data_IF_943229809842
#
_entry.id   IF_943229809842
#
_cell.length_a   1.000
_cell.length_b   1.000
_cell.length_c   1.000
_cell.angle_alpha   90.00
_cell.angle_beta   90.00
_cell.angle_gamma   90.00
#
_symmetry.space_group_name_H-M   'P 1'
#
loop_
_entity.id
_entity.type
_entity.pdbx_description
1 polymer ?
#
# COMPACT_ATOMS: atom_id res chain seq x y z
N UNK A 1 11.36 11.80 1.50
CA UNK A 1 11.20 12.83 0.69
C UNK A 1 9.10 12.20 1.09
N UNK A 2 8.66 13.24 0.72
CA UNK A 2 7.38 12.39 0.63
C UNK A 2 6.83 11.95 -0.55
N UNK A 3 7.62 11.58 -1.45
CA UNK A 3 7.19 10.52 -2.39
C UNK A 3 7.54 9.09 -1.87
N UNK A 4 8.34 9.14 -0.99
CA UNK A 4 8.97 8.27 -0.64
C UNK A 4 7.82 7.68 0.89
N UNK A 5 7.39 8.44 1.64
CA UNK A 5 6.54 8.20 2.77
C UNK A 5 5.14 7.65 1.95
N UNK A 6 4.44 8.61 0.70
CA UNK A 6 3.65 8.15 0.17
C UNK A 6 3.89 6.40 -0.80
N UNK A 7 4.85 6.00 -0.90
CA UNK A 7 5.38 5.16 -1.39
C UNK A 7 5.65 3.97 -0.58
N UNK A 8 5.80 3.86 0.77
CA UNK A 8 6.11 3.62 2.34
C UNK A 8 4.72 3.19 2.85
N UNK A 9 3.62 3.80 2.11
CA UNK A 9 2.03 3.56 2.64
C UNK A 9 1.81 2.15 2.08
N UNK A 10 1.31 1.37 3.15
CA UNK A 10 1.06 0.11 2.92
C UNK A 10 -0.43 -0.06 1.79
N UNK A 11 -1.03 0.69 1.35
CA UNK A 11 -1.87 0.20 0.07
C UNK A 11 -0.92 0.38 -0.83
N UNK A 12 0.24 1.17 -0.64
CA UNK A 12 0.99 1.29 -2.13
C UNK A 12 1.99 0.07 -2.47
N UNK A 13 2.85 -0.38 -0.94
CA UNK A 13 3.26 -1.67 -0.63
C UNK A 13 2.61 -2.61 -1.37
N UNK A 14 1.03 -3.12 -0.73
CA UNK A 14 -0.08 -4.33 -1.47
C UNK A 14 0.06 -4.05 -2.85
N UNK A 15 -0.14 -3.33 -3.62
CA UNK A 15 -1.14 -2.47 -4.64
C UNK A 15 0.40 -2.55 -5.70
N UNK A 16 1.73 -2.68 -4.86
CA UNK A 16 2.85 -2.83 -5.92
C UNK A 16 3.46 -4.78 -6.13
N UNK A 17 2.87 -5.32 -4.66
CA UNK A 17 3.11 -6.79 -5.02
C UNK A 17 2.29 -7.27 -5.39
N UNK A 18 1.22 -6.60 -6.11
CA UNK A 18 0.16 -7.17 -7.10
C UNK A 18 0.39 -7.32 -7.77
N UNK A 19 0.97 -6.07 -8.41
CA UNK A 19 1.72 -5.52 -9.91
C UNK A 19 2.59 -6.50 -10.55
N UNK A 20 3.63 -6.90 -9.52
CA UNK A 20 4.96 -7.33 -9.83
C UNK A 20 4.69 -8.60 -9.87
N UNK A 21 3.84 -9.15 -9.19
CA UNK A 21 3.26 -10.82 -8.74
C UNK A 21 2.24 -11.20 -9.73
N UNK A 22 1.91 -10.82 -10.21
CA UNK A 22 0.70 -10.75 -11.47
C UNK A 22 0.70 -10.99 -12.84
N UNK A 23 2.27 -10.92 -13.23
CA UNK A 23 3.30 -10.74 -14.07
C UNK A 23 3.49 -12.73 -14.52
N UNK A 24 3.25 -13.76 -13.51
CA UNK A 24 3.03 -14.98 -13.73
C UNK A 24 2.03 -16.06 -13.05
N UNK A 25 2.04 -17.21 -13.62
CA UNK A 25 1.24 -17.78 -13.21
C UNK A 25 0.85 -18.24 -11.64
N UNK A 26 2.63 -18.85 -11.09
CA UNK A 26 3.07 -18.79 -9.93
C UNK A 26 2.81 -17.46 -8.99
N UNK A 27 2.69 -16.54 -9.28
CA UNK A 27 3.15 -14.70 -8.80
C UNK A 27 1.25 -15.11 -8.34
N UNK A 28 0.51 -15.24 -9.32
CA UNK A 28 -0.70 -15.13 -9.26
C UNK A 28 -1.59 -16.26 -7.70
N UNK A 29 -0.73 -17.44 -7.97
CA UNK A 29 -1.35 -18.16 -7.49
C UNK A 29 -1.10 -18.51 -5.80
N UNK A 30 0.11 -17.25 -5.98
CA UNK A 30 0.68 -17.50 -4.61
C UNK A 30 0.65 -15.82 -4.30
N UNK A 31 -0.54 -15.01 -5.09
CA UNK A 31 -0.30 -13.48 -4.48
C UNK A 31 -1.06 -13.46 -3.00
N UNK A 32 -2.17 -14.68 -2.49
CA UNK A 32 -2.72 -14.06 -1.29
C UNK A 32 -0.92 -14.34 -0.01
N UNK A 33 -0.24 -15.28 -0.77
CA UNK A 33 0.86 -15.16 0.75
C UNK A 33 1.82 -13.87 0.58
N UNK A 34 2.19 -13.88 -0.78
CA UNK A 34 2.99 -12.13 -0.89
C UNK A 34 2.23 -10.90 -0.38
N UNK A 35 0.82 -11.29 -0.66
CA UNK A 35 -0.04 -9.84 0.36
C UNK A 35 0.03 -9.98 1.42
N UNK A 36 0.32 -11.16 2.52
CA UNK A 36 0.08 -11.35 3.64
C UNK A 36 1.28 -11.02 4.05
N UNK A 37 2.46 -11.50 3.65
CA UNK A 37 3.71 -11.22 3.65
C UNK A 37 4.40 -9.59 3.74
N UNK A 38 3.77 -9.06 2.89
CA UNK A 38 3.78 -7.84 2.54
C UNK A 38 3.26 -7.01 3.67
N UNK A 39 2.65 -7.34 4.18
CA UNK A 39 1.59 -6.87 5.33
C UNK A 39 2.15 -6.59 6.61
N UNK A 40 2.66 -8.45 6.99
CA UNK A 40 3.63 -8.50 7.84
C UNK A 40 4.72 -7.80 7.87
N UNK A 41 5.74 -7.94 6.79
CA UNK A 41 6.57 -6.71 6.81
C UNK A 41 6.60 -5.43 7.45
N UNK A 42 5.27 -4.88 6.39
CA UNK A 42 4.76 -3.42 6.88
C UNK A 42 4.50 -3.39 8.40
N UNK A 43 4.34 -4.20 8.73
CA UNK A 43 3.53 -3.72 10.75
C UNK A 43 4.84 -4.07 11.67
N UNK A 44 5.60 -4.91 10.92
CA UNK A 44 7.24 -5.13 11.99
C UNK A 44 7.99 -3.25 11.73
N UNK A 45 7.93 -3.23 10.31
CA UNK A 45 8.44 -1.86 10.17
C UNK A 45 8.20 -0.82 10.84
N UNK A 46 6.43 -0.56 11.60
CA UNK A 46 6.34 0.28 12.02
C UNK A 46 6.68 0.08 13.36
N UNK A 47 6.30 -1.37 13.45
CA UNK A 47 6.78 -1.57 14.95
C UNK A 47 8.40 -1.21 15.69
N UNK A 48 9.24 -1.17 14.35
CA UNK A 48 10.70 -0.87 14.68
C UNK A 48 10.74 0.62 14.91
N UNK A 49 10.32 1.53 14.13
CA UNK A 49 10.07 2.87 13.87
C UNK A 49 9.63 3.49 14.85
N UNK A 50 8.27 2.90 15.76
CA UNK A 50 8.04 3.38 16.86
C UNK A 50 8.78 3.20 17.88
N UNK A 51 9.30 2.03 18.00
CA UNK A 51 10.68 2.20 19.18
C UNK A 51 11.79 3.15 18.79
N UNK A 52 12.37 3.19 17.81
CA UNK A 52 13.37 4.04 17.54
C UNK A 52 13.03 5.21 18.26
N UNK A 53 11.60 5.96 17.63
CA UNK A 53 11.10 7.23 17.91
C UNK A 53 10.73 7.47 19.73
N UNK A 54 10.31 6.22 20.18
CA UNK A 54 10.37 5.75 22.05
C UNK A 54 11.99 6.16 22.17
N UNK A 55 13.21 6.08 21.49
CA UNK A 55 14.31 5.70 22.21
C UNK A 55 15.05 7.28 22.17
N UNK A 56 14.31 7.61 20.84
CA UNK A 56 15.16 9.03 20.31
C UNK A 56 13.57 9.82 19.44
N UNK A 57 13.23 11.00 20.58
CA UNK A 57 11.92 11.64 19.57
C UNK A 57 12.61 12.27 18.87
N UNK A 58 14.04 12.97 18.45
CA UNK A 58 14.30 13.63 17.38
C UNK A 58 14.07 13.22 16.16
N UNK A 59 13.74 11.65 15.82
CA UNK A 59 13.82 10.77 15.19
C UNK A 59 12.57 10.78 14.23
N UNK A 60 11.62 11.37 15.27
CA UNK A 60 10.19 11.32 14.45
C UNK A 60 9.95 12.16 13.41
N UNK A 61 9.61 11.22 12.32
CA UNK A 61 9.05 12.19 10.90
C UNK A 61 8.53 13.35 10.86
N UNK A 62 8.46 14.31 10.33
CA UNK A 62 7.24 15.64 10.32
C UNK A 62 6.21 14.99 9.52
N UNK A 63 5.19 15.70 9.55
CA UNK A 63 3.94 15.69 9.24
C UNK A 63 3.77 15.93 7.55
N UNK A 64 3.29 14.88 6.36
CA UNK A 64 3.79 14.58 5.22
C UNK A 64 3.66 15.79 4.34
N UNK A 65 2.63 16.60 5.31
CA UNK A 65 2.68 18.28 4.26
C UNK A 65 3.69 19.37 4.83
N UNK A 66 4.50 18.89 5.62
CA UNK A 66 5.57 20.19 5.65
C UNK A 66 6.76 19.69 5.03
N UNK A 67 6.72 18.48 4.03
CA UNK A 67 7.88 17.75 3.45
C UNK A 67 7.85 19.01 1.62
N UNK A 68 8.95 19.70 1.53
CA UNK A 68 8.60 20.63 0.03
C UNK A 68 8.05 20.03 -1.15
N UNK A 69 8.30 18.72 -1.28
CA UNK A 69 7.57 17.65 -2.18
C UNK A 69 6.28 17.70 -2.02
N UNK A 70 5.44 17.90 -1.23
CA UNK A 70 4.34 17.75 -1.05
C UNK A 70 3.49 17.37 -2.29
N UNK A 71 3.25 18.74 -2.77
CA UNK A 71 2.15 18.35 -3.75
C UNK A 71 2.48 17.94 -4.97
N UNK A 72 3.63 17.82 -5.22
CA UNK A 72 4.30 17.31 -6.40
C UNK A 72 3.92 14.95 -6.00
N UNK A 73 4.29 14.97 -5.03
CA UNK A 73 3.93 13.78 -4.27
C UNK A 73 2.52 13.13 -3.95
N UNK A 74 1.86 14.25 -3.84
CA UNK A 74 0.56 13.47 -4.18
C UNK A 74 -0.17 12.87 -5.71
N UNK A 75 0.71 13.33 -6.40
CA UNK A 75 0.56 12.58 -7.94
C UNK A 75 0.75 10.81 -7.90
N UNK A 76 1.28 10.50 -6.73
CA UNK A 76 1.81 8.93 -6.52
C UNK A 76 0.46 8.51 -5.57
N UNK A 77 -0.25 8.92 -5.29
CA UNK A 77 -1.88 8.31 -5.22
C UNK A 77 -2.84 8.49 -5.84
N UNK A 78 -2.43 8.57 -7.22
CA UNK A 78 -3.16 8.67 -8.25
C UNK A 78 -2.00 7.15 -9.36
N UNK A 79 -0.72 6.85 -8.84
CA UNK A 79 -0.17 5.40 -9.45
C UNK A 79 -1.61 4.25 -9.06
N UNK A 80 -1.21 3.44 -10.03
CA UNK A 80 -2.58 2.36 -10.30
C UNK A 80 -1.66 1.54 -8.62
N UNK A 81 -0.56 0.86 -7.97
CA UNK A 81 -0.07 0.56 -6.95
C UNK A 81 -1.14 1.42 -6.02
N UNK A 82 -1.05 2.50 -5.42
CA UNK A 82 -1.89 3.18 -4.55
C UNK A 82 -3.18 2.38 -4.85
N UNK A 83 -3.76 3.11 -5.95
CA UNK A 83 -5.44 3.12 -6.29
C UNK A 83 -5.72 1.38 -5.77
N UNK A 84 -4.70 0.46 -6.78
CA UNK A 84 -5.13 -0.87 -6.24
C UNK A 84 -5.24 -1.44 -4.89
N UNK A 85 -3.83 -1.15 -4.03
CA UNK A 85 -4.11 -1.42 -2.43
C UNK A 85 -5.05 -0.86 -2.08
N UNK A 86 -5.75 0.64 -2.54
CA UNK A 86 -6.47 0.84 -1.94
C UNK A 86 -7.94 -0.02 -1.59
N UNK A 87 -8.39 -0.17 -3.17
CA UNK A 87 -9.35 -1.08 -3.23
C UNK A 87 -9.17 -2.16 -2.35
N UNK A 88 -8.23 -3.23 -2.32
CA UNK A 88 -8.03 -4.45 -1.65
C UNK A 88 -8.18 -4.19 0.03
N UNK A 89 -7.91 -3.02 0.48
CA UNK A 89 -8.06 -2.99 2.18
C UNK A 89 -8.92 -2.20 2.28
N UNK A 90 -10.23 -1.98 1.42
CA UNK A 90 -11.69 -1.30 1.19
C UNK A 90 -12.43 -2.45 1.19
N UNK A 91 -11.81 -3.79 0.72
CA UNK A 91 -12.28 -5.12 0.17
C UNK A 91 -12.29 -5.60 0.92
N UNK A 92 -11.12 -6.13 1.88
CA UNK A 92 -11.23 -6.25 3.38
C UNK A 92 -11.75 -5.51 4.19
N UNK A 93 -12.08 -4.30 4.45
CA UNK A 93 -13.08 -3.77 5.69
C UNK A 93 -14.43 -3.96 5.25
N UNK A 94 -14.82 -4.13 4.15
CA UNK A 94 -16.31 -4.61 3.96
C UNK A 94 -16.15 -5.97 3.56
N UNK A 95 -15.60 -6.80 3.71
CA UNK A 95 -15.60 -8.10 3.53
C UNK A 95 -16.90 -8.95 4.32
N UNK A 96 -17.44 -8.63 5.08
CA UNK A 96 -19.00 -8.65 5.44
C UNK A 96 -20.27 -8.20 4.69
N UNK A 97 -19.59 -7.76 3.48
CA UNK A 97 -20.71 -7.18 2.32
C UNK A 97 -20.64 -7.74 1.44
N UNK A 98 -19.51 -8.71 1.05
CA UNK A 98 -18.86 -9.22 -0.16
C UNK A 98 -17.73 -8.43 -1.07
N UNK A 99 -17.22 -7.47 -0.02
CA UNK A 99 -16.45 -6.34 -0.82
C UNK A 99 -15.16 -7.42 -1.20
N UNK A 100 -14.24 -8.51 -0.90
CA UNK A 100 -13.50 -9.33 -1.57
C UNK A 100 -13.85 -10.04 -2.71
N UNK A 101 -14.81 -10.50 -2.39
CA UNK A 101 -15.62 -11.26 -3.94
C UNK A 101 -16.03 -10.08 -4.85
N UNK A 102 -15.99 -8.90 -4.59
CA UNK A 102 -16.44 -7.88 -5.61
C UNK A 102 -14.89 -7.25 -6.31
N UNK A 103 -13.62 -7.40 -5.67
CA UNK A 103 -12.36 -6.85 -5.51
C UNK A 103 -12.30 -7.17 -7.02
N UNK A 104 -12.47 -7.82 -7.62
CA UNK A 104 -11.17 -8.46 -8.89
C UNK A 104 -11.92 -7.15 -10.20
N UNK A 105 -13.46 -7.28 -10.32
CA UNK A 105 -14.02 -6.47 -10.91
C UNK A 105 -13.94 -5.01 -10.79
N UNK A 106 -13.62 -4.71 -9.01
CA UNK A 106 -13.18 -3.31 -8.83
C UNK A 106 -11.70 -2.99 -9.53
N UNK A 107 -10.70 -4.26 -9.53
CA UNK A 107 -9.63 -4.04 -9.60
C UNK A 107 -9.26 -3.86 -11.12
N UNK A 108 -10.38 -4.58 -11.90
CA UNK A 108 -10.12 -4.26 -13.42
C UNK A 108 -10.72 -2.72 -13.62
N UNK A 109 -11.32 -2.98 -12.98
CA UNK A 109 -11.71 -0.97 -13.02
C UNK A 109 -10.52 -0.47 -13.23
N UNK A 110 -9.82 -0.06 -12.35
CA UNK A 110 -8.48 0.99 -12.23
C UNK A 110 -7.49 0.71 -13.33
N UNK A 111 -7.56 -0.74 -13.23
CA UNK A 111 -6.64 -0.94 -14.90
C UNK A 111 -7.01 -0.84 -16.22
N UNK A 112 -7.97 0.02 -16.07
CA UNK A 112 -8.90 0.71 -17.62
C UNK A 112 -8.71 1.91 -17.50
N UNK A 113 -8.35 2.79 -16.14
CA UNK A 113 -8.17 3.84 -16.24
C UNK A 113 -6.69 4.24 -15.76
N UNK A 114 -5.91 3.63 -15.83
CA UNK A 114 -4.03 3.93 -15.56
C UNK A 114 -3.36 3.29 -16.22
#
# INVERSE_FOLDING_TARGET
>A
TAKQRIQNQLCYKLGQTMIINSKSIIGILFMPIYLLSTFLNYKQDQKIYHQKIKKDPTLKLPPLENYPDYQEALKYKEHLSYKLGKILLESFKTWHKGGLFKFPFLAKGVKKYA
#
